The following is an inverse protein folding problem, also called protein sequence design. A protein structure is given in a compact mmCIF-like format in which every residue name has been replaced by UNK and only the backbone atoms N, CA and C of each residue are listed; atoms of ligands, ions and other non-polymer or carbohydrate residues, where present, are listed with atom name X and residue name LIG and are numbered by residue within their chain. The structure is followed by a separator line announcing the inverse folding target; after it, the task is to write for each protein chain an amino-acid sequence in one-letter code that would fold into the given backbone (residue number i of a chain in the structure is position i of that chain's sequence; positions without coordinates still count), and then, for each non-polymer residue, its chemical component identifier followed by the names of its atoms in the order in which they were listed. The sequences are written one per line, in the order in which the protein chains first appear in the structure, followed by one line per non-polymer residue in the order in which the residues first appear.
data_IF_540225684738
#
_entry.id   IF_540225684738
#
_cell.length_a   1.000
_cell.length_b   1.000
_cell.length_c   1.000
_cell.angle_alpha   90.00
_cell.angle_beta   90.00
_cell.angle_gamma   90.00
#
_symmetry.space_group_name_H-M   'P 1'
#
loop_
_entity.id
_entity.type
_entity.pdbx_description
1 polymer ?
#
# COMPACT_ATOMS: atom_id res chain seq x y z
N UNK A 1 5.67 -26.04 9.08
CA UNK A 1 5.64 -24.41 8.61
C UNK A 1 4.84 -23.47 10.00
N UNK A 2 5.59 -22.55 10.59
CA UNK A 2 5.91 -22.17 11.62
C UNK A 2 4.80 -21.54 12.81
N UNK A 3 4.31 -21.67 13.91
CA UNK A 3 3.38 -21.31 14.63
C UNK A 3 3.76 -20.39 15.25
N UNK A 4 4.66 -19.37 14.73
CA UNK A 4 5.32 -17.91 14.68
C UNK A 4 4.59 -17.16 13.28
N UNK A 5 4.39 -17.91 12.36
CA UNK A 5 3.60 -17.25 11.12
C UNK A 5 2.11 -16.48 11.51
N UNK A 6 1.29 -16.85 11.89
CA UNK A 6 0.02 -16.94 12.45
C UNK A 6 0.04 -15.63 13.67
N UNK A 7 1.01 -15.74 14.91
CA UNK A 7 1.71 -14.80 15.80
C UNK A 7 1.95 -13.40 15.09
N UNK A 8 2.79 -13.32 14.25
CA UNK A 8 3.25 -12.28 13.68
C UNK A 8 2.39 -11.54 12.72
N UNK A 9 1.10 -12.26 12.28
CA UNK A 9 0.01 -11.69 10.83
C UNK A 9 -0.66 -11.09 12.28
N UNK A 10 -1.54 -11.72 13.20
CA UNK A 10 -2.40 -11.30 13.98
C UNK A 10 -2.06 -10.38 14.95
N UNK A 11 -0.63 -10.02 15.54
CA UNK A 11 0.07 -9.07 15.68
C UNK A 11 -0.40 -7.55 15.40
N UNK A 12 -0.55 -7.74 13.53
CA UNK A 12 -0.64 -6.42 13.05
C UNK A 12 -2.66 -6.16 13.11
N UNK A 13 -3.09 -7.46 13.42
CA UNK A 13 -4.35 -7.14 13.53
C UNK A 13 -5.14 -6.23 15.15
N UNK A 14 -6.63 -5.41 14.77
CA UNK A 14 -7.21 -5.46 16.20
C UNK A 14 -7.22 -6.00 16.93
N UNK A 15 -7.79 -7.16 16.90
CA UNK A 15 -7.85 -8.63 17.80
C UNK A 15 -6.91 -9.65 17.58
N UNK A 16 -5.74 -9.27 18.05
CA UNK A 16 -4.93 -10.80 18.20
C UNK A 16 -5.65 -11.71 18.88
N UNK A 17 -6.60 -11.63 20.07
CA UNK A 17 -6.22 -13.34 20.40
C UNK A 17 -7.44 -13.97 19.60
N UNK A 18 -8.62 -12.93 19.12
CA UNK A 18 -9.83 -13.49 17.73
C UNK A 18 -9.00 -13.60 16.55
N UNK A 19 -8.14 -13.14 16.22
CA UNK A 19 -7.78 -13.43 14.72
C UNK A 19 -6.35 -15.00 15.29
N UNK A 20 -5.81 -15.27 16.29
CA UNK A 20 -5.03 -16.26 16.50
C UNK A 20 -5.92 -17.57 16.47
N UNK A 21 -6.85 -17.60 17.82
CA UNK A 21 -8.23 -18.51 17.94
C UNK A 21 -8.44 -18.90 16.41
N UNK A 22 -9.29 -17.68 15.63
CA UNK A 22 -10.15 -18.12 14.78
C UNK A 22 -8.99 -18.58 13.57
N UNK A 23 -7.82 -18.60 13.19
CA UNK A 23 -7.05 -18.45 12.13
C UNK A 23 -7.04 -20.74 12.75
N UNK A 24 -5.98 -20.92 13.91
CA UNK A 24 -5.95 -22.08 14.64
C UNK A 24 -7.21 -22.93 14.74
N UNK A 25 -8.26 -22.41 14.18
CA UNK A 25 -9.56 -23.67 14.26
C UNK A 25 -9.29 -24.17 12.82
N UNK A 26 -8.58 -23.76 11.67
CA UNK A 26 -8.27 -24.28 10.52
C UNK A 26 -6.96 -24.94 10.32
N UNK A 27 -7.47 -26.29 10.50
CA UNK A 27 -5.80 -27.25 10.37
C UNK A 27 -4.98 -26.57 9.20
N UNK A 28 -5.95 -26.16 7.98
CA UNK A 28 -5.14 -25.64 6.80
C UNK A 28 -4.18 -23.99 7.28
N UNK A 29 -4.37 -23.52 8.05
CA UNK A 29 -3.89 -22.11 8.87
C UNK A 29 -2.46 -22.67 9.14
N UNK A 30 -1.89 -23.63 9.25
CA UNK A 30 -0.71 -23.72 9.29
C UNK A 30 0.49 -23.94 8.30
N UNK A 31 -0.25 -24.14 7.20
CA UNK A 31 -0.02 -24.33 5.69
C UNK A 31 0.01 -23.34 5.02
N UNK A 32 -0.72 -22.03 5.30
CA UNK A 32 -1.32 -21.29 4.57
C UNK A 32 -0.49 -19.77 3.98
N UNK A 33 -0.33 -19.08 3.17
CA UNK A 33 0.11 -17.89 2.58
C UNK A 33 -0.79 -16.78 3.32
N UNK A 34 -0.17 -15.34 3.09
CA UNK A 34 -1.67 -14.55 3.76
C UNK A 34 -2.83 -14.09 3.15
N UNK A 35 -2.89 -14.08 1.73
CA UNK A 35 -3.92 -14.82 0.81
C UNK A 35 -5.20 -15.68 1.63
N UNK A 36 -4.22 -17.47 1.52
CA UNK A 36 -5.12 -18.33 1.99
C UNK A 36 -5.36 -17.85 3.47
N UNK A 37 -4.60 -17.73 4.39
CA UNK A 37 -5.19 -16.58 5.67
C UNK A 37 -6.55 -16.08 5.61
N UNK A 38 -6.58 -14.56 5.14
CA UNK A 38 -7.66 -13.94 4.92
C UNK A 38 -8.75 -15.09 3.95
N UNK A 39 -8.63 -15.92 3.44
CA UNK A 39 -9.76 -16.73 2.74
C UNK A 39 -10.39 -17.44 4.09
N UNK A 40 -9.44 -18.16 5.05
CA UNK A 40 -9.88 -18.92 6.25
C UNK A 40 -10.76 -17.83 7.06
N UNK A 41 -9.76 -16.30 7.35
CA UNK A 41 -11.08 -15.91 8.14
C UNK A 41 -11.61 -15.30 7.44
N UNK A 42 -12.00 -15.07 6.35
CA UNK A 42 -13.92 -14.51 5.37
C UNK A 42 -14.35 -15.79 5.93
N UNK A 43 -13.83 -17.40 5.67
CA UNK A 43 -14.72 -18.60 5.53
C UNK A 43 -15.07 -18.55 7.19
N UNK A 44 -14.72 -18.13 8.61
CA UNK A 44 -15.02 -18.23 9.68
C UNK A 44 -16.14 -16.79 9.85
N UNK A 45 -15.83 -15.89 8.91
CA UNK A 45 -17.07 -14.42 9.60
C UNK A 45 -18.31 -15.07 8.51
N UNK A 46 -17.81 -15.81 7.31
CA UNK A 46 -19.56 -16.05 6.70
C UNK A 46 -19.76 -17.32 7.25
N UNK A 47 -19.58 -18.58 8.09
CA UNK A 47 -20.18 -19.61 9.16
C UNK A 47 -21.09 -18.42 10.30
N UNK A 48 -20.23 -17.85 11.17
CA UNK A 48 -20.30 -16.51 11.85
C UNK A 48 -21.49 -15.52 11.82
N UNK A 49 -21.68 -15.28 10.39
CA UNK A 49 -23.07 -14.04 9.35
C UNK A 49 -23.75 -15.21 9.50
N UNK A 50 -23.83 -16.37 9.47
CA UNK A 50 -24.85 -17.52 8.91
C UNK A 50 -25.51 -17.82 10.54
N UNK A 51 -24.62 -18.18 11.35
CA UNK A 51 -24.96 -18.19 12.85
C UNK A 51 -25.60 -17.46 13.34
N UNK A 52 -25.57 -16.02 13.22
CA UNK A 52 -26.14 -14.79 13.79
C UNK A 52 -27.49 -14.79 12.66
N UNK A 53 -27.56 -14.73 11.48
CA UNK A 53 -28.84 -14.87 10.75
C UNK A 53 -29.77 -15.12 11.50
N UNK A 54 -29.47 -16.90 11.48
CA UNK A 54 -30.57 -17.77 11.92
C UNK A 54 -30.76 -17.22 13.48
N UNK A 55 -30.32 -16.42 14.45
CA UNK A 55 -30.24 -16.31 15.07
C UNK A 55 -31.40 -15.26 15.86
N UNK A 56 -31.28 -14.03 14.82
CA UNK A 56 -32.09 -13.03 14.61
C UNK A 56 -33.67 -14.28 14.27
N UNK A 57 -33.45 -14.92 13.07
CA UNK A 57 -35.02 -15.37 12.59
C UNK A 57 -35.63 -16.30 14.19
N UNK A 58 -34.88 -16.58 14.61
CA UNK A 58 -35.84 -17.26 15.68
C UNK A 58 -36.14 -16.38 17.02
N UNK A 59 -35.09 -15.12 17.33
CA UNK A 59 -35.82 -13.90 17.86
C UNK A 59 -36.94 -13.40 17.10
N UNK A 60 -37.13 -13.11 15.80
CA UNK A 60 -38.45 -12.92 15.51
C UNK A 60 -39.95 -13.90 15.62
N UNK A 61 -39.63 -15.35 15.67
CA UNK A 61 -40.35 -16.34 15.75
C UNK A 61 -41.07 -16.17 17.30
N UNK A 62 -39.85 -16.05 18.61
CA UNK A 62 -39.93 -15.59 20.08
C UNK A 62 -40.79 -14.39 20.43
N UNK A 63 -41.52 -13.16 19.62
CA UNK A 63 -42.14 -12.01 19.87
C UNK A 63 -41.61 -11.10 20.61
N UNK A 64 -40.41 -11.08 20.09
CA UNK A 64 -39.41 -9.77 20.66
C UNK A 64 -39.78 -9.05 20.80
N UNK A 65 -39.41 -8.07 21.65
CA UNK A 65 -39.64 -6.32 21.87
C UNK A 65 -39.32 -5.23 20.44
N UNK A 66 -38.15 -6.15 19.94
CA UNK A 66 -37.63 -5.01 19.21
C UNK A 66 -37.70 -5.37 17.66
N UNK A 67 -38.93 -5.75 17.08
CA UNK A 67 -39.35 -6.35 15.89
C UNK A 67 -38.80 -5.99 14.53
N UNK A 68 -38.61 -4.14 14.48
CA UNK A 68 -38.31 -3.83 13.30
C UNK A 68 -36.66 -3.68 13.37
N UNK A 69 -36.04 -3.22 14.23
CA UNK A 69 -34.27 -3.91 14.48
C UNK A 69 -34.22 -5.07 14.05
N UNK A 70 -34.71 -5.74 14.34
CA UNK A 70 -34.25 -7.25 13.81
C UNK A 70 -34.67 -7.75 12.36
N UNK A 71 -36.00 -6.78 11.93
CA UNK A 71 -35.65 -7.20 10.43
C UNK A 71 -34.67 -6.49 9.81
N UNK A 72 -34.34 -5.30 10.24
CA UNK A 72 -32.90 -4.59 9.46
C UNK A 72 -31.91 -5.07 9.87
N UNK A 73 -31.39 -6.09 10.60
CA UNK A 73 -30.61 -6.90 11.28
C UNK A 73 -30.44 -8.20 10.09
N UNK A 74 -32.14 -8.71 9.30
CA UNK A 74 -32.02 -9.50 8.28
C UNK A 74 -31.58 -9.24 7.79
N UNK A 75 -31.42 -8.33 6.93
CA UNK A 75 -31.21 -7.29 6.16
C UNK A 75 -29.39 -7.16 5.47
N UNK A 76 -29.18 -6.68 6.95
CA UNK A 76 -27.72 -6.03 7.20
C UNK A 76 -27.01 -7.41 7.08
N UNK A 77 -27.42 -8.61 7.77
CA UNK A 77 -26.18 -9.98 7.37
C UNK A 77 -27.18 -10.83 6.39
N UNK A 78 -27.71 -10.64 5.18
CA UNK A 78 -27.88 -10.78 3.94
C UNK A 78 -27.14 -9.97 2.94
N UNK A 79 -26.63 -9.03 3.23
CA UNK A 79 -25.59 -8.22 2.65
C UNK A 79 -24.41 -8.54 3.06
N UNK A 80 -24.27 -8.75 4.02
CA UNK A 80 -22.80 -9.70 4.30
C UNK A 80 -22.60 -11.15 3.44
N UNK A 81 -23.69 -11.92 3.71
CA UNK A 81 -23.41 -13.08 3.56
C UNK A 81 -23.57 -13.24 1.40
N UNK A 82 -24.64 -12.19 1.00
CA UNK A 82 -24.96 -12.58 -0.62
C UNK A 82 -23.92 -11.46 -1.39
N UNK A 83 -23.39 -10.36 -0.53
CA UNK A 83 -22.81 -9.30 -1.34
C UNK A 83 -21.46 -9.17 -0.96
N UNK A 84 -20.92 -8.87 0.10
CA UNK A 84 -20.02 -8.38 0.98
C UNK A 84 -18.69 -9.41 0.95
N UNK A 85 -19.06 -10.64 1.51
CA UNK A 85 -18.34 -11.42 1.49
C UNK A 85 -17.92 -12.37 -0.01
N UNK A 86 -19.10 -12.72 -0.24
CA UNK A 86 -19.04 -13.42 -1.97
C UNK A 86 -17.49 -12.38 -2.70
N UNK A 87 -17.86 -11.79 -3.18
CA UNK A 87 -17.07 -10.21 -3.55
C UNK A 87 -15.89 -10.45 -2.53
N UNK A 88 -15.65 -9.74 -1.06
CA UNK A 88 -13.96 -10.34 -1.09
C UNK A 88 -13.29 -11.70 -1.31
N UNK A 89 -14.30 -12.78 -1.02
CA UNK A 89 -13.55 -13.60 -1.33
C UNK A 89 -13.07 -14.09 -2.99
N UNK A 90 -13.82 -13.69 -3.63
CA UNK A 90 -13.80 -13.29 -5.61
C UNK A 90 -12.44 -12.47 -5.21
N UNK A 91 -12.54 -11.70 -4.72
CA UNK A 91 -11.41 -10.67 -5.50
C UNK A 91 -10.07 -10.98 -4.45
N UNK A 92 -9.94 -11.90 -3.38
CA UNK A 92 -9.00 -12.18 -2.57
C UNK A 92 -8.67 -13.47 -4.00
N UNK A 93 -9.06 -14.68 -4.32
CA UNK A 93 -8.92 -15.59 -5.67
C UNK A 93 -8.01 -14.88 -6.68
N UNK A 94 -8.51 -13.69 -6.95
CA UNK A 94 -8.02 -13.17 -8.19
C UNK A 94 -6.64 -11.62 -7.53
N UNK A 95 -6.44 -11.91 -6.59
CA UNK A 95 -5.60 -10.77 -6.25
C UNK A 95 -5.82 -9.19 -5.86
N UNK A 96 -7.01 -9.02 -5.81
CA UNK A 96 -7.62 -7.64 -5.66
C UNK A 96 -7.94 -7.18 -4.38
N UNK A 97 -6.83 -7.30 -3.65
CA UNK A 97 -6.89 -6.91 -2.16
C UNK A 97 -7.22 -5.59 -1.92
N UNK A 98 -7.60 -4.94 -3.07
CA UNK A 98 -8.48 -3.52 -2.34
C UNK A 98 -10.07 -3.18 -2.72
N UNK A 99 -10.23 -3.98 -3.33
CA UNK A 99 -12.16 -4.84 -3.30
C UNK A 99 -12.05 -5.78 -2.40
N UNK A 100 -11.33 -6.13 -1.59
CA UNK A 100 -11.41 -7.54 -0.87
C UNK A 100 -11.69 -6.91 0.42
N UNK A 101 -10.70 -5.92 0.96
CA UNK A 101 -10.78 -5.06 1.95
C UNK A 101 -12.18 -4.27 2.01
N UNK A 102 -12.48 -3.79 1.24
CA UNK A 102 -13.57 -2.65 0.90
C UNK A 102 -15.05 -4.26 1.45
N UNK A 103 -15.54 -5.17 0.51
CA UNK A 103 -15.99 -5.99 1.31
C UNK A 103 -15.72 -6.33 2.86
N UNK A 104 -14.79 -6.33 3.31
CA UNK A 104 -14.70 -6.37 5.11
C UNK A 104 -15.04 -5.48 5.82
N UNK A 105 -14.95 -4.61 5.49
CA UNK A 105 -14.86 -2.96 5.53
C UNK A 105 -16.50 -3.18 5.76
N UNK A 106 -17.05 -3.12 4.29
CA UNK A 106 -18.88 -3.28 4.11
C UNK A 106 -19.63 -4.47 5.08
N UNK A 107 -18.56 -5.39 5.20
CA UNK A 107 -19.28 -6.79 7.07
C UNK A 107 -19.28 -5.63 8.08
N UNK A 108 -18.17 -5.20 8.39
CA UNK A 108 -17.86 -4.31 9.81
C UNK A 108 -19.18 -3.29 9.95
N UNK A 109 -19.53 -2.85 8.77
CA UNK A 109 -21.21 -1.40 9.22
C UNK A 109 -21.53 -2.10 9.47
N UNK A 110 -22.36 -3.74 8.37
CA UNK A 110 -23.52 -4.07 8.55
C UNK A 110 -24.07 -4.56 9.75
N UNK A 111 -22.26 -4.89 10.17
CA UNK A 111 -22.74 -5.59 12.20
C UNK A 111 -22.99 -4.60 13.00
N UNK A 112 -22.54 -3.49 12.82
CA UNK A 112 -22.61 -2.69 13.62
C UNK A 112 -24.22 -1.57 13.42
N UNK A 113 -24.56 -2.05 11.85
CA UNK A 113 -25.97 -0.98 12.09
C UNK A 113 -26.76 -1.99 12.42
N UNK A 114 -26.39 -3.16 12.33
CA UNK A 114 -27.48 -4.37 13.39
C UNK A 114 -27.61 -4.19 14.69
N UNK A 115 -26.46 -3.65 15.67
CA UNK A 115 -25.78 -3.74 16.65
C UNK A 115 -26.85 -2.22 17.27
N UNK A 116 -26.52 -0.50 16.71
CA UNK A 116 -27.02 0.49 16.27
C UNK A 116 -28.88 0.28 16.64
N UNK A 117 -29.11 -0.75 15.79
CA UNK A 117 -30.68 -0.28 15.49
C UNK A 117 -31.30 -0.77 16.59
N UNK A 118 -30.68 -1.44 17.60
CA UNK A 118 -31.18 -1.73 19.39
C UNK A 118 -31.43 -0.15 20.16
N UNK A 119 -32.46 0.14 20.61
CA UNK A 119 -32.86 1.34 21.45
C UNK A 119 -32.25 1.21 22.84
N UNK A 120 -31.76 0.25 23.36
CA UNK A 120 -31.21 0.36 24.72
C UNK A 120 -29.75 0.09 24.95
N UNK A 121 -29.27 -0.12 23.71
CA UNK A 121 -28.01 -0.08 23.66
C UNK A 121 -26.76 -1.10 24.40
N UNK A 122 -28.13 -2.19 24.02
CA UNK A 122 -27.30 -3.77 23.94
C UNK A 122 -28.09 -4.67 23.30
N UNK A 123 -28.05 -5.18 22.41
CA UNK A 123 -29.29 -6.12 21.77
C UNK A 123 -28.82 -7.58 22.43
N UNK A 124 -29.75 -8.49 21.78
CA UNK A 124 -29.72 -9.34 22.21
C UNK A 124 -28.73 -10.65 21.33
N UNK A 125 -27.75 -9.60 20.22
CA UNK A 125 -26.94 -10.29 19.57
C UNK A 125 -25.69 -9.49 19.55
N UNK A 126 -25.28 -8.84 20.47
CA UNK A 126 -24.37 -7.77 20.66
C UNK A 126 -23.03 -8.46 21.02
N UNK A 127 -22.63 -9.87 21.35
CA UNK A 127 -21.35 -11.17 21.21
C UNK A 127 -21.59 -11.07 19.71
N UNK A 128 -22.51 -11.67 19.04
CA UNK A 128 -22.56 -11.95 17.87
C UNK A 128 -22.36 -10.88 16.84
N UNK A 129 -22.60 -10.10 17.12
CA UNK A 129 -22.12 -8.66 16.33
C UNK A 129 -21.12 -8.34 16.05
N UNK A 130 -20.54 -8.24 17.49
CA UNK A 130 -19.03 -7.92 17.91
C UNK A 130 -17.98 -8.84 17.23
N UNK A 131 -18.77 -10.46 17.44
CA UNK A 131 -17.74 -11.39 16.79
C UNK A 131 -17.38 -10.77 15.51
N UNK A 132 -18.73 -10.91 14.07
CA UNK A 132 -18.44 -10.63 12.96
C UNK A 132 -17.75 -9.59 12.86
N UNK A 133 -18.13 -8.41 13.79
CA UNK A 133 -17.08 -7.27 13.09
C UNK A 133 -15.75 -7.28 13.57
N UNK A 134 -15.73 -7.48 14.58
CA UNK A 134 -13.79 -8.01 15.09
C UNK A 134 -13.29 -9.19 13.99
N UNK A 135 -13.81 -9.97 13.59
CA UNK A 135 -13.47 -10.83 12.51
C UNK A 135 -13.37 -10.04 11.05
N UNK A 136 -13.99 -9.40 10.72
CA UNK A 136 -13.94 -8.71 9.78
C UNK A 136 -13.08 -7.74 9.38
N UNK A 137 -12.79 -7.10 10.68
CA UNK A 137 -11.31 -6.09 11.20
C UNK A 137 -10.19 -6.95 10.66
N UNK A 138 -9.97 -7.94 11.54
CA UNK A 138 -8.97 -8.63 11.80
C UNK A 138 -8.82 -9.18 9.99
N UNK A 139 -9.89 -9.86 9.01
CA UNK A 139 -9.90 -10.14 8.25
C UNK A 139 -9.17 -8.77 7.23
N UNK A 140 -9.19 -7.77 7.43
CA UNK A 140 -9.16 -6.58 6.30
C UNK A 140 -7.26 -6.55 6.65
N UNK A 141 -7.09 -6.79 8.03
CA UNK A 141 -5.60 -6.58 8.46
C UNK A 141 -4.90 -7.28 8.10
N UNK A 142 -5.52 -8.43 7.62
CA UNK A 142 -4.44 -10.03 7.15
C UNK A 142 -4.40 -10.00 6.07
N UNK A 143 -5.36 -9.07 4.88
CA UNK A 143 -4.77 -9.18 3.53
C UNK A 143 -3.87 -8.05 3.05
N UNK A 144 -3.25 -6.85 3.67
CA UNK A 144 -2.09 -6.58 3.83
C UNK A 144 -1.23 -7.54 3.83
N UNK A 145 -1.24 -8.16 2.60
CA UNK A 145 0.80 -8.59 2.40
C UNK A 145 1.54 -8.27 3.13
N UNK A 146 2.64 -8.40 4.13
CA UNK A 146 3.25 -7.84 3.97
C UNK A 146 4.10 -7.31 2.66
N UNK A 147 3.76 -7.11 1.72
CA UNK A 147 3.88 -6.42 0.69
C UNK A 147 4.47 -4.87 1.08
N UNK A 148 6.11 -4.93 1.40
CA UNK A 148 6.09 -4.01 2.10
C UNK A 148 6.61 -2.38 1.16
N UNK A 149 6.69 -2.70 -0.23
CA UNK A 149 6.73 -2.12 -1.03
C UNK A 149 5.41 -1.26 -1.32
N UNK A 150 4.48 -2.01 -1.53
CA UNK A 150 2.95 -1.60 -1.43
C UNK A 150 2.32 -0.57 0.01
N UNK A 151 3.20 -1.16 1.04
CA UNK A 151 2.92 -0.13 2.36
C UNK A 151 3.66 1.22 2.24
N UNK A 152 4.76 0.92 1.46
CA UNK A 152 5.86 1.69 1.51
C UNK A 152 5.17 2.99 0.12
N UNK A 153 5.25 2.41 -0.35
CA UNK A 153 4.39 3.59 -1.97
C UNK A 153 3.11 3.92 -1.51
N UNK A 154 2.15 3.85 -0.96
CA UNK A 154 0.90 4.21 -0.22
C UNK A 154 1.19 5.54 0.20
N UNK A 155 2.62 5.55 1.05
CA UNK A 155 3.01 7.12 1.94
C UNK A 155 3.83 7.64 1.01
N UNK A 156 4.12 7.39 -0.09
CA UNK A 156 4.84 8.44 -1.61
C UNK A 156 4.09 9.15 -2.41
N UNK A 157 4.18 10.29 -3.01
CA UNK A 157 3.78 11.02 -3.92
C UNK A 157 4.09 9.75 -5.55
N UNK A 158 3.33 9.54 -6.76
CA UNK A 158 3.52 8.86 -7.51
C UNK A 158 3.39 7.15 -7.31
N UNK A 159 2.34 6.70 -6.83
CA UNK A 159 2.36 5.44 -6.20
C UNK A 159 2.48 4.18 -7.27
N UNK A 160 1.86 4.51 -8.70
CA UNK A 160 2.35 3.65 -9.54
C UNK A 160 3.31 3.59 -10.06
N UNK A 161 4.27 5.04 -10.40
CA UNK A 161 5.62 5.13 -10.21
C UNK A 161 6.49 4.08 -9.37
N UNK A 162 5.99 4.55 -8.32
CA UNK A 162 7.03 3.58 -6.90
C UNK A 162 6.83 2.31 -6.82
N UNK A 163 6.05 1.59 -7.07
CA UNK A 163 5.39 0.23 -7.46
C UNK A 163 6.19 -0.12 -8.46
N UNK A 164 5.96 -0.03 -9.54
CA UNK A 164 6.74 -0.24 -10.77
C UNK A 164 8.42 -0.20 -11.05
N UNK A 165 8.90 0.99 -10.38
CA UNK A 165 10.06 0.85 -9.88
C UNK A 165 10.78 -0.08 -9.21
N UNK A 166 10.04 -0.02 -8.14
CA UNK A 166 10.44 -0.49 -6.57
C UNK A 166 10.21 -2.38 -7.34
N UNK A 167 9.25 -2.49 -8.27
CA UNK A 167 9.12 -4.34 -8.46
C UNK A 167 10.15 -4.65 -9.70
N UNK A 168 10.16 -3.97 -10.32
CA UNK A 168 11.59 -4.13 -11.36
C UNK A 168 12.90 -4.27 -10.95
N UNK A 169 12.97 -4.42 -9.45
CA UNK A 169 14.12 -4.53 -9.38
C UNK A 169 14.25 -5.98 -8.37
N UNK A 170 14.62 -7.21 -8.78
CA UNK A 170 14.45 -8.31 -8.10
C UNK A 170 15.22 -8.43 -6.55
N UNK A 171 15.30 -7.16 -6.30
CA UNK A 171 16.01 -7.42 -4.52
C UNK A 171 15.25 -7.02 -4.12
N UNK A 172 14.41 -6.33 -4.56
CA UNK A 172 13.08 -5.12 -3.41
C UNK A 172 12.29 -6.50 -2.81
N UNK A 173 12.02 -7.69 -3.32
CA UNK A 173 11.08 -8.67 -2.60
C UNK A 173 11.57 -8.92 -1.25
N UNK A 174 12.80 -8.64 -1.10
CA UNK A 174 13.41 -9.11 0.32
C UNK A 174 13.83 -8.27 0.93
N UNK A 175 13.61 -6.54 0.13
CA UNK A 175 14.37 -5.78 1.12
C UNK A 175 13.63 -5.45 2.94
N UNK A 176 14.02 -4.83 3.36
CA UNK A 176 13.28 -3.95 4.67
C UNK A 176 13.45 -2.51 3.96
N UNK A 177 12.64 -1.64 4.76
CA UNK A 177 12.20 -0.14 4.45
C UNK A 177 14.03 0.81 3.91
N UNK A 178 14.72 0.18 5.09
CA UNK A 178 16.06 1.04 4.39
C UNK A 178 16.60 0.23 3.13
N UNK A 179 16.37 -1.01 2.59
CA UNK A 179 16.58 -1.48 1.60
C UNK A 179 15.96 -1.14 0.17
N UNK A 180 14.62 -0.48 0.47
CA UNK A 180 13.90 0.08 -0.40
C UNK A 180 14.06 1.34 -0.99
N UNK A 181 14.56 2.14 0.40
CA UNK A 181 15.05 3.02 0.33
C UNK A 181 16.47 3.22 -0.22
N UNK A 182 17.80 2.75 -0.04
CA UNK A 182 18.51 1.81 -1.10
C UNK A 182 18.34 1.90 -2.52
N UNK A 183 17.29 1.07 -2.98
CA UNK A 183 16.79 0.67 -4.05
C UNK A 183 16.63 1.75 -5.08
N UNK A 184 15.48 2.61 -3.98
CA UNK A 184 15.23 3.87 -5.24
C UNK A 184 16.01 4.39 -5.36
N UNK A 185 16.86 5.16 -4.05
CA UNK A 185 18.02 6.07 -4.61
C UNK A 185 18.88 5.76 -5.52
N UNK A 186 19.38 4.59 -5.88
CA UNK A 186 20.18 3.77 -6.52
C UNK A 186 19.39 4.20 -8.29
N UNK A 187 17.78 3.85 -8.27
CA UNK A 187 16.96 4.48 -9.56
C UNK A 187 17.24 5.58 -10.08
N UNK A 188 17.18 6.76 -8.73
CA UNK A 188 17.69 8.08 -8.95
C UNK A 188 18.70 8.29 -9.79
N UNK A 189 19.51 7.10 -9.28
CA UNK A 189 21.42 7.72 -10.04
C UNK A 189 21.20 6.75 -11.61
N UNK A 190 20.64 5.76 -11.30
CA UNK A 190 20.37 5.14 -12.87
C UNK A 190 19.92 6.29 -13.94
N UNK A 191 18.72 6.64 -13.43
CA UNK A 191 17.76 7.53 -14.82
C UNK A 191 18.58 8.92 -14.77
N UNK A 192 18.92 9.22 -13.29
CA UNK A 192 20.12 10.73 -14.03
C UNK A 192 20.93 10.71 -14.76
N UNK A 193 21.55 9.32 -14.60
CA UNK A 193 23.07 9.21 -15.13
C UNK A 193 22.55 8.96 -16.69
N UNK A 194 21.57 8.15 -17.02
CA UNK A 194 21.11 7.68 -18.44
C UNK A 194 20.84 8.92 -19.09
N UNK A 195 20.02 10.02 -18.14
CA UNK A 195 20.41 11.28 -18.65
C UNK A 195 20.83 12.07 -18.96
N UNK A 196 21.71 12.52 -18.30
CA UNK A 196 23.28 13.15 -18.82
C UNK A 196 24.07 12.69 -19.83
N UNK A 197 23.87 10.91 -20.40
CA UNK A 197 24.42 10.23 -21.26
C UNK A 197 23.88 11.07 -22.70
N UNK A 198 22.36 10.64 -22.42
CA UNK A 198 21.60 11.21 -23.24
C UNK A 198 22.03 12.74 -23.56
N UNK A 199 21.98 13.25 -23.26
CA UNK A 199 21.96 14.89 -23.03
C UNK A 199 23.69 14.98 -24.24
N UNK A 200 24.85 14.63 -23.54
CA UNK A 200 25.75 14.49 -24.24
C UNK A 200 25.84 13.84 -25.56
N UNK A 201 24.92 12.36 -25.59
CA UNK A 201 24.81 11.95 -27.20
C UNK A 201 24.35 13.40 -27.84
N UNK A 202 23.36 13.91 -27.27
CA UNK A 202 22.91 14.94 -28.50
C UNK A 202 23.79 16.24 -28.75
N UNK A 203 24.15 16.44 -27.79
CA UNK A 203 25.39 17.59 -27.80
C UNK A 203 26.63 17.04 -28.94
N UNK A 204 27.16 15.83 -29.27
CA UNK A 204 27.82 15.42 -30.35
C UNK A 204 27.21 15.58 -31.21
N UNK A 205 25.66 15.29 -31.77
CA UNK A 205 25.18 15.33 -32.82
C UNK A 205 25.59 17.27 -33.80
N UNK A 206 25.90 18.14 -33.46
CA UNK A 206 26.14 18.96 -33.74
C UNK A 206 24.84 19.88 -33.71
N UNK A 207 24.06 20.40 -32.57
CA UNK A 207 22.71 20.96 -33.04
C UNK A 207 22.65 22.12 -33.13
N UNK A 208 21.67 22.59 -33.38
CA UNK A 208 21.22 24.05 -33.72
C UNK A 208 21.67 24.86 -32.82
N UNK A 209 22.47 25.95 -32.47
CA UNK A 209 23.44 26.85 -31.67
C UNK A 209 22.08 27.04 -30.60
N UNK A 210 20.74 27.23 -30.25
CA UNK A 210 19.94 27.65 -29.31
C UNK A 210 19.81 26.29 -28.62
N UNK A 211 19.57 25.09 -28.97
CA UNK A 211 19.85 23.45 -28.49
C UNK A 211 21.18 23.26 -28.11
N UNK A 212 22.07 23.77 -28.82
CA UNK A 212 23.73 23.61 -28.24
C UNK A 212 23.73 24.03 -26.78
N UNK A 213 23.22 25.33 -26.47
CA UNK A 213 22.98 25.92 -25.28
C UNK A 213 22.18 25.50 -24.22
N UNK A 214 21.49 24.88 -24.39
CA UNK A 214 20.35 24.82 -23.36
C UNK A 214 20.47 23.16 -22.78
N UNK A 215 21.54 22.58 -24.27
CA UNK A 215 21.60 21.23 -23.50
C UNK A 215 22.68 21.04 -22.70
N UNK A 216 23.92 22.35 -23.06
CA UNK A 216 25.17 22.05 -22.75
C UNK A 216 25.16 22.96 -20.96
N UNK A 217 24.01 23.63 -20.78
CA UNK A 217 23.38 23.98 -19.61
C UNK A 217 22.86 22.58 -18.98
N UNK A 218 21.82 21.90 -19.36
CA UNK A 218 21.78 20.69 -18.36
C UNK A 218 22.76 19.65 -18.35
N UNK A 219 24.08 19.91 -19.42
CA UNK A 219 24.80 18.89 -18.90
C UNK A 219 25.92 19.53 -17.61
N UNK A 220 25.86 20.91 -17.47
CA UNK A 220 26.56 21.28 -16.52
C UNK A 220 25.88 21.09 -14.82
N UNK A 221 24.54 20.95 -15.30
CA UNK A 221 23.48 21.02 -13.89
C UNK A 221 23.48 19.28 -13.45
N UNK A 222 23.36 18.01 -14.37
CA UNK A 222 23.17 16.90 -14.25
C UNK A 222 24.50 16.43 -13.59
N UNK A 223 25.89 16.54 -14.13
CA UNK A 223 26.84 16.77 -14.03
C UNK A 223 27.59 16.72 -12.58
N UNK A 224 27.55 17.41 -11.77
CA UNK A 224 27.77 17.67 -9.98
C UNK A 224 26.35 16.31 -9.46
N UNK A 225 25.83 16.63 -9.73
CA UNK A 225 24.64 15.76 -9.32
C UNK A 225 24.79 13.94 -9.50
N UNK A 226 25.82 13.40 -10.78
CA UNK A 226 25.40 12.55 -10.84
C UNK A 226 27.41 11.94 -10.21
N UNK A 227 28.20 13.01 -10.47
CA UNK A 227 29.37 12.42 -10.08
C UNK A 227 29.65 12.82 -8.09
N UNK A 228 28.69 13.38 -7.79
CA UNK A 228 28.69 13.87 -6.34
C UNK A 228 27.67 13.91 -5.02
N UNK A 229 26.76 14.62 -6.04
CA UNK A 229 25.24 14.36 -4.73
C UNK A 229 24.66 13.29 -4.57
N UNK A 230 24.38 12.29 -5.44
CA UNK A 230 23.68 11.54 -5.31
C UNK A 230 24.50 10.26 -4.93
N UNK A 231 25.87 10.03 -5.41
CA UNK A 231 26.81 9.22 -4.80
C UNK A 231 26.80 9.55 -3.06
N UNK A 232 27.04 10.71 -2.75
CA UNK A 232 27.25 11.04 -1.38
C UNK A 232 25.87 10.87 -0.51
N UNK A 233 24.59 11.09 -1.01
CA UNK A 233 23.49 10.78 -0.76
C UNK A 233 23.12 9.21 -0.17
N UNK A 234 23.81 8.61 -0.80
CA UNK A 234 23.95 7.00 -0.94
C UNK A 234 25.00 6.53 0.16
N UNK A 235 26.12 7.30 0.21
CA UNK A 235 26.76 7.39 1.43
C UNK A 235 25.88 7.63 2.83
N UNK A 236 25.68 8.62 2.86
CA UNK A 236 24.59 9.07 3.65
C UNK A 236 23.70 8.24 4.41
N UNK A 237 23.11 7.84 3.53
CA UNK A 237 21.80 6.71 3.78
C UNK A 237 22.46 5.59 4.12
N UNK A 238 23.41 5.34 3.80
CA UNK A 238 24.04 4.22 4.78
C UNK A 238 24.27 4.14 6.29
N UNK A 239 25.03 5.48 6.18
CA UNK A 239 25.27 6.02 7.59
C UNK A 239 24.13 6.50 8.54
N UNK A 240 22.67 6.68 7.96
CA UNK A 240 21.65 7.13 8.74
C UNK A 240 21.39 8.03 8.67
N UNK A 241 22.22 9.22 8.07
CA UNK A 241 22.16 10.60 7.69
C UNK A 241 20.57 11.30 6.93
N UNK A 242 19.89 10.35 7.13
CA UNK A 242 18.75 11.10 6.48
C UNK A 242 18.38 12.25 6.14
N UNK A 243 18.73 13.21 6.48
CA UNK A 243 18.78 14.72 6.48
C UNK A 243 19.76 14.88 4.94
N UNK A 244 20.76 14.60 5.06
CA UNK A 244 21.74 14.71 3.75
C UNK A 244 21.37 13.59 2.78
N UNK A 245 20.99 12.25 2.92
CA UNK A 245 20.72 11.79 2.07
C UNK A 245 19.40 12.60 1.33
N UNK A 246 17.93 13.10 1.88
CA UNK A 246 17.17 13.95 1.10
C UNK A 246 17.78 15.11 0.39
N UNK A 247 19.01 15.85 0.88
CA UNK A 247 19.36 16.85 0.32
C UNK A 247 19.94 17.04 -1.07
N UNK A 248 20.68 15.90 -0.93
CA UNK A 248 21.27 15.22 -2.59
C UNK A 248 20.37 14.55 -3.72
N UNK A 249 19.42 13.98 -3.14
CA UNK A 249 18.25 13.51 -3.95
C UNK A 249 17.41 14.64 -4.49
N UNK A 250 16.87 16.34 -3.64
CA UNK A 250 16.09 16.99 -3.67
C UNK A 250 16.63 17.83 -4.78
N UNK A 251 18.38 17.34 -4.68
CA UNK A 251 19.27 18.89 -5.42
C UNK A 251 18.80 17.63 -7.04
N UNK A 252 18.85 16.45 -7.09
CA UNK A 252 18.67 16.33 -8.35
C UNK A 252 17.43 16.15 -9.25
N UNK A 253 16.20 16.24 -8.47
CA UNK A 253 15.10 17.10 -8.67
C UNK A 253 14.65 18.52 -9.29
N UNK A 254 15.56 19.14 -8.42
CA UNK A 254 15.32 20.65 -8.58
C UNK A 254 16.64 20.90 -10.09
N UNK A 255 17.46 20.08 -10.20
CA UNK A 255 18.30 20.42 -10.86
C UNK A 255 17.66 19.43 -12.89
N UNK A 256 17.15 18.52 -12.46
CA UNK A 256 16.42 18.11 -13.97
C UNK A 256 15.13 19.67 -13.77
N UNK A 257 14.59 19.90 -12.90
CA UNK A 257 13.32 20.85 -13.15
C UNK A 257 14.13 22.42 -13.72
N UNK A 258 15.53 22.80 -13.27
CA UNK A 258 16.64 23.71 -13.91
C UNK A 258 16.42 23.59 -15.44
N UNK A 259 16.95 22.59 -15.61
CA UNK A 259 17.18 21.65 -16.83
C UNK A 259 16.01 21.77 -17.70
N UNK A 260 14.72 21.33 -17.76
CA UNK A 260 13.46 21.70 -18.55
C UNK A 260 13.05 23.27 -18.17
N UNK A 261 13.47 24.11 -17.25
CA UNK A 261 13.48 25.09 -17.20
C UNK A 261 14.40 26.64 -18.36
N UNK A 262 15.58 25.31 -19.04
CA UNK A 262 16.10 25.98 -19.87
C UNK A 262 15.80 26.45 -21.24
N UNK A 263 15.28 25.49 -21.62
CA UNK A 263 13.89 24.95 -23.00
C UNK A 263 12.61 25.82 -22.87
N UNK A 264 12.32 26.78 -21.88
CA UNK A 264 11.15 27.79 -21.52
C UNK A 264 11.18 28.99 -23.15
N UNK A 265 11.57 28.66 -24.01
CA UNK A 265 11.23 29.70 -25.05
C UNK A 265 11.04 28.44 -26.21
N UNK A 266 11.32 28.79 -27.59
CA UNK A 266 10.67 28.42 -28.87
C UNK A 266 10.97 26.74 -29.21
N UNK A 267 11.62 26.20 -28.33
CA UNK A 267 12.74 24.91 -28.57
C UNK A 267 11.67 24.01 -27.78
N UNK A 268 10.52 23.14 -28.21
CA UNK A 268 10.57 21.54 -27.59
C UNK A 268 11.70 20.91 -26.89
N UNK A 269 11.97 20.49 -25.62
CA UNK A 269 12.80 20.10 -24.94
C UNK A 269 12.65 18.74 -25.02
N UNK A 270 13.62 18.41 -25.81
CA UNK A 270 14.02 16.63 -26.05
C UNK A 270 14.18 16.12 -25.01
N UNK A 271 13.79 16.46 -23.15
CA UNK A 271 13.78 15.98 -22.07
C UNK A 271 12.97 15.80 -21.26
N UNK A 272 12.12 16.27 -21.66
CA UNK A 272 10.91 16.78 -20.91
C UNK A 272 10.48 15.33 -19.84
N UNK A 273 10.27 14.35 -20.77
CA UNK A 273 9.94 13.52 -19.96
C UNK A 273 11.39 12.54 -19.00
N UNK A 274 12.50 12.54 -19.32
CA UNK A 274 13.35 11.89 -18.41
C UNK A 274 13.66 12.94 -17.23
N UNK A 275 13.43 14.12 -18.19
CA UNK A 275 13.68 15.65 -16.56
C UNK A 275 12.29 15.04 -15.47
N UNK A 276 10.85 14.75 -15.98
CA UNK A 276 9.75 14.40 -15.04
C UNK A 276 10.03 13.35 -14.38
N UNK A 277 10.78 12.03 -15.42
CA UNK A 277 10.74 11.13 -14.05
C UNK A 277 11.82 11.05 -13.55
N UNK A 278 12.97 11.76 -13.64
CA UNK A 278 14.08 12.39 -12.31
C UNK A 278 13.92 12.58 -11.44
N UNK A 279 12.61 13.71 -11.70
CA UNK A 279 12.20 14.66 -10.24
C UNK A 279 11.26 13.95 -9.63
N UNK A 280 10.42 12.73 -10.20
CA UNK A 280 9.29 11.93 -9.80
C UNK A 280 9.76 11.39 -8.73
N UNK A 281 10.94 10.62 -9.53
CA UNK A 281 11.57 9.22 -8.51
C UNK A 281 12.49 10.14 -7.82
N UNK A 282 13.02 11.26 -7.38
CA UNK A 282 13.48 11.66 -6.75
C UNK A 282 12.36 12.13 -5.16
N UNK A 283 11.50 12.75 -5.73
CA UNK A 283 10.34 12.56 -4.55
C UNK A 283 9.71 11.76 -3.68
N UNK A 284 9.68 10.40 -4.83
CA UNK A 284 9.16 9.12 -4.01
C UNK A 284 10.22 8.52 -3.32
N UNK A 285 12.35 8.74 -3.65
CA UNK A 285 13.28 8.78 -2.41
C UNK A 285 13.30 9.50 -1.66
N UNK A 286 13.16 10.95 -1.68
CA UNK A 286 12.83 11.42 -0.10
C UNK A 286 11.81 11.17 0.64
N UNK A 287 10.63 10.81 0.26
CA UNK A 287 9.35 10.19 0.76
C UNK A 287 9.74 9.02 1.70
N UNK A 288 10.45 7.98 1.09
CA UNK A 288 10.20 6.69 1.77
C UNK A 288 11.95 6.87 2.74
N UNK A 289 12.79 7.54 2.20
CA UNK A 289 13.78 8.64 3.45
C UNK A 289 13.02 9.00 4.68
N UNK A 290 12.17 9.70 4.53
CA UNK A 290 11.31 10.86 5.70
C UNK A 290 10.52 9.54 6.24
N UNK A 291 9.84 8.13 5.76
CA UNK A 291 9.45 7.03 6.91
C UNK A 291 10.44 6.70 7.48
N UNK A 292 11.63 6.39 7.44
CA UNK A 292 12.53 6.13 8.14
C UNK A 292 13.21 6.33 9.18
N UNK A 293 12.47 8.42 8.99
CA UNK A 293 13.01 9.16 10.45
C UNK A 293 11.83 8.74 11.17
N UNK A 294 10.70 8.22 11.41
CA UNK A 294 9.82 8.35 12.03
C UNK A 294 9.01 6.86 12.73
N UNK A 295 9.88 6.16 12.17
CA UNK A 295 10.47 4.86 12.49
C UNK A 295 11.61 4.38 14.20
#
# INVERSE_FOLDING_TARGET
MDEKLIEDICEQTPNFDLCVSSLNSDPKSSSADNPELALIMANVINIKAENTLNRIKDLLQESSGDRDALISCVENYKAILVVDLPQAIKALTNGAYDIAEDGFFDAVLQANFCEDGFSSGSSPLTDMNKYVHDASDDARAIEEPNDLIKKTCKKTPHYDLCISSLESNPQSSNADLNGLAMIMVNIVLSNTTSTLDYIQALLKQAPVPELQRALANCAELYIPVVKYSLPQAIEALIRGHFGFANFGISDAAKEADACEKAFSGSTKSPLTDMNSIVHDLSDIATAIINALQKD
#
